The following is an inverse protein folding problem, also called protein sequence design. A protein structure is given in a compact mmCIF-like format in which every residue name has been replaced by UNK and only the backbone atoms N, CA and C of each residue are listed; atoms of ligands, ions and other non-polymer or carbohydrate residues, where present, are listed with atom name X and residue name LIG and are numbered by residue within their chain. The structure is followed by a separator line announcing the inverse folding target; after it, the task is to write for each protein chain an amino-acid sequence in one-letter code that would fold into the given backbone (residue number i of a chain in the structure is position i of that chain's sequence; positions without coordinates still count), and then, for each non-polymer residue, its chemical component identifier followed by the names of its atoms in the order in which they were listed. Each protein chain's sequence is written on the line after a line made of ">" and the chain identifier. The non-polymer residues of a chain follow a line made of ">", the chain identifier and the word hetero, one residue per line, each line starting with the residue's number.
data_IF_980410222250
#
_entry.id   IF_980410222250
#
_cell.length_a   1.000
_cell.length_b   1.000
_cell.length_c   1.000
_cell.angle_alpha   90.00
_cell.angle_beta   90.00
_cell.angle_gamma   90.00
#
_symmetry.space_group_name_H-M   'P 1'
#
loop_
_entity.id
_entity.type
_entity.pdbx_description
1 polymer ?
#
# COMPACT_ATOMS: atom_id res chain seq x y z
N UNK A 1 -6.13 -9.30 6.81
CA UNK A 1 -5.26 -9.12 5.79
C UNK A 1 -4.45 -7.84 5.79
N UNK A 2 -2.84 -7.58 5.54
CA UNK A 2 -2.43 -6.90 5.60
C UNK A 2 -2.82 -5.36 4.34
N UNK A 3 -2.73 -4.07 4.73
CA UNK A 3 -3.11 -3.56 3.68
C UNK A 3 -1.93 -3.51 2.72
N UNK A 4 -0.43 -3.48 3.53
CA UNK A 4 0.70 -3.59 2.35
C UNK A 4 0.76 -4.84 1.27
N UNK A 5 0.30 -5.77 1.87
CA UNK A 5 -0.08 -7.40 0.62
C UNK A 5 -1.29 -6.39 -0.61
N UNK A 6 -2.52 -5.70 -0.06
CA UNK A 6 -3.21 -5.69 -0.91
C UNK A 6 -2.81 -4.63 -2.11
N UNK A 7 -1.66 -3.54 -1.11
CA UNK A 7 -0.97 -2.64 -2.42
C UNK A 7 0.16 -3.18 -3.56
N UNK A 8 0.64 -4.11 -2.35
CA UNK A 8 1.84 -5.02 -3.49
C UNK A 8 1.12 -5.17 -4.62
N UNK A 9 -0.29 -6.20 -4.26
CA UNK A 9 -0.62 -6.80 -5.19
C UNK A 9 -1.07 -6.31 -5.97
N UNK A 10 -1.41 -5.34 -6.10
CA UNK A 10 -2.39 -3.92 -6.90
C UNK A 10 -1.11 -3.60 -8.09
N UNK A 11 -0.27 -3.50 -7.38
CA UNK A 11 0.90 -3.05 -8.13
C UNK A 11 1.85 -3.91 -9.07
N UNK A 12 1.67 -4.99 -9.04
CA UNK A 12 2.31 -6.56 -9.49
C UNK A 12 0.98 -6.39 -10.36
N UNK A 13 0.04 -6.52 -10.31
CA UNK A 13 -1.33 -6.74 -11.29
C UNK A 13 -1.11 -5.78 -12.11
N UNK A 14 -1.16 -4.49 -12.02
CA UNK A 14 -1.23 -3.09 -12.66
C UNK A 14 0.02 -3.10 -13.86
N UNK A 15 1.04 -4.03 -13.64
CA UNK A 15 2.44 -4.16 -14.16
C UNK A 15 3.46 -2.77 -13.64
N UNK A 16 3.21 -2.46 -12.30
CA UNK A 16 4.26 -1.19 -11.91
C UNK A 16 5.52 -1.59 -11.44
N UNK A 17 6.93 -1.53 -11.54
CA UNK A 17 7.77 -1.82 -10.66
C UNK A 17 7.92 -0.51 -9.30
N UNK A 18 7.86 -1.40 -8.21
CA UNK A 18 8.35 -1.23 -7.28
C UNK A 18 9.00 0.10 -6.77
N UNK A 19 10.49 -0.10 -7.42
CA UNK A 19 11.73 0.53 -7.55
C UNK A 19 11.61 1.78 -7.98
N UNK A 20 10.73 2.03 -9.60
CA UNK A 20 10.04 3.48 -10.23
C UNK A 20 9.29 4.16 -9.16
N UNK A 21 8.41 3.83 -8.64
CA UNK A 21 7.47 4.39 -7.38
C UNK A 21 8.34 4.65 -6.30
N UNK A 22 9.04 4.06 -5.76
CA UNK A 22 9.81 4.82 -4.61
C UNK A 22 10.73 5.68 -5.07
N UNK A 23 11.17 5.92 -6.08
CA UNK A 23 12.04 7.14 -6.36
C UNK A 23 11.29 8.02 -7.15
N UNK A 24 9.77 7.75 -7.64
CA UNK A 24 8.55 8.79 -7.75
C UNK A 24 7.88 9.61 -6.90
N UNK A 25 8.00 8.39 -5.44
CA UNK A 25 7.32 9.02 -4.58
C UNK A 25 7.66 9.26 -3.36
N UNK A 26 9.20 8.88 -3.58
CA UNK A 26 10.33 8.94 -2.74
C UNK A 26 9.81 7.97 -1.05
N UNK A 27 8.87 7.33 -1.27
CA UNK A 27 8.15 5.95 -0.34
C UNK A 27 8.86 4.75 -0.39
N UNK A 28 9.69 4.37 0.69
CA UNK A 28 10.17 2.96 0.68
C UNK A 28 9.57 2.10 0.51
N UNK A 29 9.15 1.47 -0.53
CA UNK A 29 8.05 0.45 -1.36
C UNK A 29 8.93 -0.61 -0.77
N UNK A 30 10.34 -1.10 -0.54
CA UNK A 30 11.10 -2.74 -0.15
C UNK A 30 10.17 -3.01 1.39
N UNK A 31 9.29 -1.81 1.69
CA UNK A 31 8.39 -2.34 3.24
C UNK A 31 7.52 -3.09 2.37
N UNK A 32 6.71 -3.34 1.31
CA UNK A 32 5.86 -4.08 0.61
C UNK A 32 6.45 -5.48 0.74
N UNK A 33 8.07 -6.19 0.46
CA UNK A 33 8.52 -6.91 -0.09
C UNK A 33 7.70 -7.88 1.33
N UNK A 34 7.70 -9.58 0.43
CA UNK A 34 7.25 -10.53 0.81
C UNK A 34 8.40 -10.78 1.83
N UNK A 35 7.63 -10.51 3.50
CA UNK A 35 8.10 -11.48 4.67
C UNK A 35 9.24 -9.69 5.31
N UNK A 36 8.55 -9.04 4.86
CA UNK A 36 8.85 -7.39 5.35
C UNK A 36 8.15 -7.15 6.49
N UNK A 37 8.38 -7.07 7.91
CA UNK A 37 7.58 -6.33 9.55
C UNK A 37 7.38 -5.61 8.90
N UNK A 38 7.43 -4.25 7.83
CA UNK A 38 7.23 -3.17 8.13
C UNK A 38 6.48 -2.94 6.74
N UNK A 39 5.40 -2.01 7.64
CA UNK A 39 4.18 -1.68 7.03
C UNK A 39 4.17 -0.28 6.71
N UNK A 40 3.54 0.14 5.31
CA UNK A 40 3.24 1.57 4.94
C UNK A 40 2.30 2.17 5.87
N UNK A 41 3.11 3.71 6.90
CA UNK A 41 2.25 4.72 7.50
C UNK A 41 0.93 4.93 6.65
N UNK A 42 0.27 5.07 6.98
CA UNK A 42 -1.34 5.99 6.67
C UNK A 42 -0.87 7.40 5.38
N UNK A 43 0.75 8.37 6.00
CA UNK A 43 0.67 9.00 5.24
C UNK A 43 1.77 8.46 4.30
N UNK A 44 2.31 7.55 3.90
CA UNK A 44 2.76 6.81 2.37
C UNK A 44 2.00 6.55 2.12
N UNK A 45 0.84 5.98 2.14
CA UNK A 45 -0.23 5.42 1.90
C UNK A 45 -0.55 6.17 1.01
N UNK A 46 -1.29 7.37 1.75
CA UNK A 46 -2.14 8.61 0.94
C UNK A 46 -1.28 9.26 0.12
N UNK A 47 0.04 8.96 -0.10
CA UNK A 47 0.64 10.03 -1.29
C UNK A 47 0.94 8.38 -2.09
N UNK A 48 1.16 7.36 -2.06
CA UNK A 48 0.64 6.47 -3.19
C UNK A 48 -0.20 6.38 -4.26
N UNK A 49 -1.33 5.99 -2.91
CA UNK A 49 -2.96 6.32 -3.29
C UNK A 49 -2.93 8.18 -4.32
N UNK A 50 -2.10 8.66 -3.86
CA UNK A 50 -2.55 10.13 -4.50
C UNK A 50 -1.93 10.10 -6.12
N UNK A 51 -0.29 9.35 -5.91
CA UNK A 51 0.48 9.19 -7.20
C UNK A 51 -0.47 7.89 -8.77
N UNK A 52 -1.25 7.22 -7.65
CA UNK A 52 -1.50 6.26 -8.71
C UNK A 52 -3.25 6.50 -8.92
N UNK A 53 -3.40 7.74 -8.60
CA UNK A 53 -5.04 8.15 -8.66
C UNK A 53 -5.68 6.74 -7.90
N UNK A 54 -6.07 6.72 -7.11
CA UNK A 54 -6.35 5.37 -5.75
C UNK A 54 -7.31 5.79 -5.10
N UNK A 55 -8.20 5.32 -4.60
CA UNK A 55 -8.73 5.60 -3.56
C UNK A 55 -7.85 4.94 -2.45
N UNK A 56 -7.64 5.30 -1.24
CA UNK A 56 -6.96 4.78 0.19
C UNK A 56 -8.46 4.02 0.73
N UNK A 57 -9.52 4.70 0.40
CA UNK A 57 -10.02 3.22 0.76
C UNK A 57 -10.80 1.90 0.55
N UNK A 58 -10.12 1.74 -0.56
CA UNK A 58 -10.14 0.67 -1.35
C UNK A 58 -8.80 -0.75 -0.45
N UNK A 59 -8.18 -0.24 -0.06
CA UNK A 59 -7.20 -0.55 1.03
C UNK A 59 -7.72 -0.96 2.58
N UNK A 60 -7.99 -0.02 2.79
CA UNK A 60 -8.48 -0.30 4.69
C UNK A 60 -10.05 -1.28 4.69
N UNK A 61 -9.40 -1.93 5.49
CA UNK A 61 -10.50 -2.71 5.63
C UNK A 61 -11.09 -2.66 6.95
N UNK A 62 -12.45 -2.24 7.06
CA UNK A 62 -12.83 -1.84 8.18
C UNK A 62 -12.64 -2.84 9.11
N UNK A 63 -12.02 -2.56 10.76
CA UNK A 63 -12.10 -3.35 11.48
C UNK A 63 -13.58 -3.96 11.86
N UNK A 64 -14.04 -5.30 11.34
CA UNK A 64 -15.12 -5.70 11.53
C UNK A 64 -15.63 -4.96 13.46
N UNK A 65 -16.89 -4.35 13.53
CA UNK A 65 -17.63 -4.03 14.98
C UNK A 65 -17.54 -5.22 15.65
N UNK A 66 -16.70 -6.01 16.52
CA UNK A 66 -16.85 -6.65 17.72
C UNK A 66 -18.02 -6.20 18.04
N UNK A 67 -19.61 -5.94 17.60
CA UNK A 67 -20.51 -5.70 18.80
C UNK A 67 -21.12 -6.21 19.71
N UNK A 68 -20.62 -5.96 20.83
CA UNK A 68 -20.79 -6.26 21.92
C UNK A 68 -21.70 -7.36 22.55
#
# INVERSE_FOLDING_TARGET
>A
MDISVKIRKKLVDEGYSLEEISQDTGINISKLEEGCRLSLSGEELLVLCSYMDWDPRDFWTPKEKTET
#
